data_IF_648584759060
#
_entry.id   IF_648584759060
#
_cell.length_a   1.000
_cell.length_b   1.000
_cell.length_c   1.000
_cell.angle_alpha   90.00
_cell.angle_beta   90.00
_cell.angle_gamma   90.00
#
_symmetry.space_group_name_H-M   'P 1'
#
loop_
_entity.id
_entity.type
_entity.pdbx_description
1 polymer ?
#
# COMPACT_ATOMS: atom_id res chain seq x y z
N UNK A 1 7.46 -4.22 8.83
CA UNK A 1 6.36 -4.11 7.72
C UNK A 1 4.86 -4.01 8.95
N UNK A 2 4.04 -3.04 8.25
CA UNK A 2 2.97 -2.69 8.61
C UNK A 2 1.53 -3.64 8.47
N UNK A 3 1.05 -4.47 8.87
CA UNK A 3 0.00 -4.77 8.28
C UNK A 3 -1.19 -4.01 8.93
N UNK A 4 -2.43 -3.94 7.72
CA UNK A 4 -3.27 -2.99 7.95
C UNK A 4 -3.65 -3.74 8.58
N UNK A 5 -3.99 -2.87 9.81
CA UNK A 5 -5.21 -3.94 10.97
C UNK A 5 -6.64 -3.67 10.31
N UNK A 6 -7.45 -5.25 10.44
CA UNK A 6 -8.61 -5.62 9.76
C UNK A 6 -9.46 -4.22 10.42
N UNK A 7 -8.65 -4.07 10.85
CA UNK A 7 -10.34 -2.47 11.53
C UNK A 7 -9.99 -1.44 10.86
N UNK A 8 -8.99 -0.95 10.55
CA UNK A 8 -8.34 0.36 9.78
C UNK A 8 -9.15 0.03 8.64
N UNK A 9 -9.38 -0.97 7.90
CA UNK A 9 -9.94 -1.85 6.68
C UNK A 9 -12.08 -1.22 6.57
N UNK A 10 -12.20 -1.69 7.88
CA UNK A 10 -13.32 -1.31 8.20
C UNK A 10 -13.74 0.03 8.59
N UNK A 11 -12.75 0.78 9.17
CA UNK A 11 -12.81 2.23 9.32
C UNK A 11 -12.95 2.94 7.74
N UNK A 12 -12.27 2.50 6.96
CA UNK A 12 -11.81 3.04 5.72
C UNK A 12 -13.09 2.86 4.64
N UNK A 13 -13.65 1.60 4.76
CA UNK A 13 -15.02 1.32 4.16
C UNK A 13 -16.24 2.20 4.57
N UNK A 14 -16.32 2.27 5.99
CA UNK A 14 -17.13 3.18 6.96
C UNK A 14 -16.74 5.03 6.20
N UNK A 15 -15.97 5.35 6.14
CA UNK A 15 -15.51 6.60 5.67
C UNK A 15 -15.61 7.02 4.30
N UNK A 16 -15.47 5.71 3.52
CA UNK A 16 -16.00 5.54 1.49
C UNK A 16 -17.34 5.74 1.68
N UNK A 17 -18.00 4.93 2.83
CA UNK A 17 -19.52 4.85 2.16
C UNK A 17 -20.11 5.87 2.88
N UNK A 18 -19.56 6.72 3.95
CA UNK A 18 -20.24 8.33 4.23
C UNK A 18 -20.50 9.22 3.53
N UNK A 19 -19.05 8.91 2.62
CA UNK A 19 -18.65 10.10 1.74
C UNK A 19 -19.72 10.55 0.75
N UNK A 20 -20.11 8.66 0.10
CA UNK A 20 -20.84 8.41 -0.82
C UNK A 20 -22.25 8.54 -0.44
N UNK A 21 -23.35 8.09 0.70
CA UNK A 21 -24.16 8.53 1.27
C UNK A 21 -23.98 8.98 2.86
N UNK A 22 -24.57 10.22 3.25
CA UNK A 22 -24.81 10.23 4.94
C UNK A 22 -25.75 9.25 5.19
N UNK A 23 -26.57 8.09 4.81
CA UNK A 23 -27.49 7.50 5.37
C UNK A 23 -27.16 6.49 5.64
N UNK A 24 -26.40 6.08 7.31
CA UNK A 24 -26.31 5.18 7.89
C UNK A 24 -26.53 4.63 8.94
N UNK A 25 -26.91 3.75 9.30
CA UNK A 25 -27.14 3.03 10.02
C UNK A 25 -26.57 1.60 10.66
N UNK A 26 -26.89 1.50 12.51
CA UNK A 26 -25.79 0.59 12.31
C UNK A 26 -26.27 -1.02 11.90
N UNK A 27 -27.48 -1.25 11.18
CA UNK A 27 -27.68 -2.54 10.99
C UNK A 27 -27.06 -2.18 9.08
N UNK A 28 -27.45 -1.53 8.15
CA UNK A 28 -26.91 -1.17 7.26
C UNK A 28 -25.31 -1.07 6.85
N UNK A 29 -24.92 -0.35 8.11
CA UNK A 29 -23.31 -0.60 8.69
C UNK A 29 -23.36 -2.12 8.51
N UNK A 30 -23.73 -2.63 9.59
CA UNK A 30 -23.15 -4.54 9.89
C UNK A 30 -23.46 -5.29 8.16
N UNK A 31 -24.26 -4.78 7.64
CA UNK A 31 -24.83 -5.41 6.38
C UNK A 31 -23.64 -5.39 5.32
N UNK A 32 -23.04 -3.82 4.91
CA UNK A 32 -22.19 -3.49 4.06
C UNK A 32 -20.69 -3.74 4.24
N UNK A 33 -20.55 -3.69 5.71
CA UNK A 33 -19.28 -4.60 6.08
C UNK A 33 -18.99 -5.76 6.46
N UNK A 34 -20.16 -6.72 5.86
CA UNK A 34 -20.37 -8.04 6.60
C UNK A 34 -19.79 -8.56 8.19
N UNK A 35 -20.33 -7.15 9.25
CA UNK A 35 -19.66 -7.96 10.41
C UNK A 35 -21.51 -7.34 11.48
N UNK A 36 -21.24 -7.57 12.70
CA UNK A 36 -21.95 -7.77 13.68
C UNK A 36 -22.44 -6.58 13.72
N UNK A 37 -23.95 -6.35 14.02
CA UNK A 37 -24.78 -4.89 14.51
C UNK A 37 -24.33 -4.51 15.67
N UNK A 38 -23.73 -5.13 16.51
CA UNK A 38 -22.76 -4.74 18.09
C UNK A 38 -21.48 -4.02 17.29
N UNK A 39 -20.72 -4.73 16.59
CA UNK A 39 -19.20 -4.27 16.00
C UNK A 39 -19.43 -2.71 15.63
N UNK A 40 -20.37 -2.84 14.44
CA UNK A 40 -20.58 -1.62 13.52
C UNK A 40 -20.99 -0.41 14.47
N UNK A 41 -22.13 -0.71 16.08
CA UNK A 41 -22.12 0.34 16.38
C UNK A 41 -21.30 0.77 17.24
N UNK A 42 -20.25 0.03 17.81
CA UNK A 42 -18.70 -0.07 18.47
C UNK A 42 -17.86 0.86 17.47
N UNK A 43 -17.89 0.93 16.64
CA UNK A 43 -17.07 1.45 15.46
C UNK A 43 -17.17 2.87 15.54
N UNK A 44 -18.46 2.71 14.29
CA UNK A 44 -19.64 4.09 14.30
C UNK A 44 -19.16 5.46 15.42
N UNK A 45 -19.43 4.64 17.01
CA UNK A 45 -19.80 5.50 17.61
C UNK A 45 -17.99 6.00 18.19
N UNK A 46 -16.66 5.04 18.06
CA UNK A 46 -15.62 5.38 18.18
C UNK A 46 -15.48 6.29 17.13
N UNK A 47 -15.34 5.98 15.36
CA UNK A 47 -15.01 6.95 14.78
C UNK A 47 -15.73 8.47 15.15
N UNK A 48 -17.15 8.52 15.64
CA UNK A 48 -17.35 10.07 16.24
C UNK A 48 -17.00 10.72 17.25
N UNK A 49 -16.17 9.62 18.38
CA UNK A 49 -15.68 10.24 19.34
C UNK A 49 -14.23 10.67 19.13
N UNK A 50 -13.57 9.75 18.25
CA UNK A 50 -12.44 10.33 17.54
C UNK A 50 -12.23 11.86 16.61
N UNK A 51 -13.76 12.16 16.68
CA UNK A 51 -13.76 13.71 15.54
C UNK A 51 -13.57 13.21 13.84
N UNK A 52 -13.64 11.91 13.91
CA UNK A 52 -13.73 11.27 12.13
C UNK A 52 -14.88 11.47 11.01
N UNK A 53 -16.23 11.35 12.03
CA UNK A 53 -17.38 11.58 11.80
C UNK A 53 -18.18 12.31 12.76
N UNK A 54 -18.83 13.12 11.96
CA UNK A 54 -20.15 13.80 12.42
C UNK A 54 -21.46 13.23 12.77
N UNK A 55 -22.25 13.60 13.42
CA UNK A 55 -23.53 12.69 13.42
C UNK A 55 -25.11 13.51 13.63
N UNK A 56 -25.79 13.62 12.70
CA UNK A 56 -26.97 14.32 12.65
C UNK A 56 -27.77 13.28 13.13
N UNK A 57 -28.52 13.35 13.95
CA UNK A 57 -30.00 12.87 14.79
C UNK A 57 -31.09 13.12 13.94
N UNK A 58 -31.94 12.87 13.58
CA UNK A 58 -33.36 13.19 12.52
C UNK A 58 -34.14 12.54 13.51
N UNK A 59 -34.40 11.02 14.09
CA UNK A 59 -35.11 10.29 15.17
C UNK A 59 -34.40 9.14 15.28
N UNK A 60 -34.85 8.58 16.24
CA UNK A 60 -34.34 6.70 17.11
C UNK A 60 -33.76 6.11 16.35
N UNK A 61 -34.68 6.00 14.71
CA UNK A 61 -34.12 4.90 13.57
C UNK A 61 -33.69 6.04 12.61
N UNK A 62 -32.92 7.20 12.53
CA UNK A 62 -32.42 7.47 11.23
C UNK A 62 -31.45 8.55 12.17
N UNK A 63 -29.79 8.00 11.91
CA UNK A 63 -28.77 8.98 12.07
C UNK A 63 -28.51 9.18 10.39
N UNK A 64 -28.06 10.59 10.75
CA UNK A 64 -27.17 10.96 9.39
C UNK A 64 -25.70 11.17 9.55
N UNK A 65 -24.67 10.81 9.03
CA UNK A 65 -23.14 10.65 9.06
C UNK A 65 -22.61 11.51 8.30
N UNK A 66 -21.29 12.17 8.55
CA UNK A 66 -20.70 13.01 7.33
C UNK A 66 -19.22 13.26 8.19
N UNK A 67 -18.42 12.91 7.04
CA UNK A 67 -17.04 12.98 6.71
C UNK A 67 -17.08 14.86 7.43
N UNK A 68 -16.03 14.70 8.84
CA UNK A 68 -15.20 15.55 9.52
C UNK A 68 -14.07 15.98 8.35
N UNK A 69 -13.26 16.93 8.28
CA UNK A 69 -11.64 16.94 7.95
C UNK A 69 -10.84 16.35 8.31
N UNK A 70 -11.07 15.97 9.89
CA UNK A 70 -9.98 14.70 10.42
C UNK A 70 -10.52 13.63 9.74
N UNK A 71 -11.43 12.95 9.65
CA UNK A 71 -12.20 12.15 8.58
C UNK A 71 -11.62 12.03 7.00
N UNK A 72 -11.34 13.19 6.50
CA UNK A 72 -11.26 12.82 5.41
C UNK A 72 -9.31 12.57 5.16
N UNK A 73 -9.14 13.42 5.88
CA UNK A 73 -7.23 13.02 6.45
C UNK A 73 -7.34 11.30 6.76
N UNK A 74 -7.95 10.67 7.63
CA UNK A 74 -7.43 9.48 7.74
C UNK A 74 -8.20 8.75 6.85
N UNK A 75 -9.36 8.94 6.01
CA UNK A 75 -9.74 8.40 4.79
C UNK A 75 -8.45 8.42 3.90
N UNK A 76 -7.92 9.27 3.47
CA UNK A 76 -7.00 9.58 2.65
C UNK A 76 -5.53 8.78 3.20
N UNK A 77 -5.14 8.85 4.63
CA UNK A 77 -4.17 8.32 5.22
C UNK A 77 -4.25 6.62 4.97
N UNK A 78 -5.32 6.04 5.42
CA UNK A 78 -4.93 4.66 5.67
C UNK A 78 -5.54 4.31 3.75
N UNK A 79 -6.25 5.09 3.15
CA UNK A 79 -6.11 5.02 1.57
C UNK A 79 -4.67 4.74 0.78
N UNK A 80 -3.90 5.92 1.19
CA UNK A 80 -2.60 5.62 1.07
C UNK A 80 -1.94 4.27 1.43
N UNK A 81 -1.76 3.83 2.90
CA UNK A 81 -1.42 2.68 2.90
C UNK A 81 -1.41 1.87 2.70
N UNK A 82 -2.84 1.64 1.99
CA UNK A 82 -3.69 0.46 1.25
C UNK A 82 -3.06 0.78 0.39
N UNK A 83 -2.28 1.75 -0.60
CA UNK A 83 -2.12 1.58 -1.94
C UNK A 83 -0.43 1.39 -2.24
N UNK A 84 0.31 1.88 -0.78
CA UNK A 84 2.07 1.79 -0.97
C UNK A 84 1.70 0.24 -0.87
N UNK A 85 1.05 -0.94 0.64
CA UNK A 85 0.97 -1.85 0.79
C UNK A 85 1.14 -2.62 -0.58
N UNK A 86 -0.31 -2.04 -1.47
CA UNK A 86 -0.89 -3.07 -2.54
C UNK A 86 0.45 -3.05 -3.48
N UNK A 87 1.19 -1.55 -3.43
CA UNK A 87 2.06 -1.81 -4.79
C UNK A 87 3.47 -2.29 -4.25
N UNK A 88 3.82 -2.43 -3.03
CA UNK A 88 5.12 -2.95 -2.59
C UNK A 88 4.42 -4.64 -2.69
N UNK A 89 3.63 -5.21 -2.46
CA UNK A 89 2.91 -6.40 -3.08
C UNK A 89 3.06 -6.56 -4.34
N UNK A 90 2.70 -6.06 -5.36
CA UNK A 90 2.78 -6.14 -6.45
C UNK A 90 4.25 -6.59 -6.67
N UNK A 91 5.25 -4.98 -6.69
CA UNK A 91 6.57 -5.34 -7.40
C UNK A 91 7.39 -6.54 -6.46
N UNK A 92 7.34 -7.02 -5.29
CA UNK A 92 7.60 -8.01 -5.04
C UNK A 92 7.34 -9.17 -5.16
N UNK A 93 6.08 -9.22 -5.76
CA UNK A 93 5.12 -10.61 -6.50
C UNK A 93 5.85 -10.97 -7.62
N UNK A 94 6.36 -9.37 -7.73
CA UNK A 94 6.49 -9.72 -9.75
C UNK A 94 7.82 -10.12 -9.57
N UNK A 95 9.04 -9.23 -8.88
CA UNK A 95 10.73 -9.80 -8.41
C UNK A 95 10.49 -11.64 -8.54
N UNK A 96 9.87 -11.69 -7.10
CA UNK A 96 9.82 -12.96 -6.92
C UNK A 96 9.17 -14.22 -7.57
N UNK A 97 7.82 -13.75 -8.58
CA UNK A 97 7.83 -14.76 -9.55
C UNK A 97 8.83 -14.60 -10.73
N UNK A 98 8.82 -13.26 -11.25
CA UNK A 98 10.25 -13.76 -12.27
C UNK A 98 11.57 -14.36 -12.03
N UNK A 99 11.63 -14.31 -10.88
CA UNK A 99 12.86 -15.13 -10.13
C UNK A 99 12.39 -16.96 -10.06
N UNK A 100 11.54 -17.52 -9.70
CA UNK A 100 10.96 -18.63 -9.60
C UNK A 100 10.52 -18.80 -11.46
N UNK A 101 10.24 -18.13 -12.04
CA UNK A 101 10.23 -18.70 -13.58
C UNK A 101 11.38 -18.95 -13.91
N UNK A 102 12.65 -18.07 -14.15
CA UNK A 102 13.76 -18.09 -14.51
C UNK A 102 14.43 -19.52 -13.91
N UNK A 103 14.41 -19.94 -12.27
CA UNK A 103 14.67 -21.17 -11.77
C UNK A 103 14.45 -22.19 -12.68
N UNK A 104 12.78 -22.54 -12.45
CA UNK A 104 12.33 -23.33 -13.39
C UNK A 104 12.73 -23.52 -14.72
N UNK A 105 13.24 -22.59 -15.53
CA UNK A 105 13.67 -22.73 -16.86
C UNK A 105 15.01 -23.05 -17.07
N UNK A 106 15.98 -22.44 -16.04
CA UNK A 106 17.37 -22.97 -16.14
C UNK A 106 17.43 -24.05 -15.22
N UNK A 107 16.31 -24.93 -14.84
CA UNK A 107 16.46 -26.16 -14.59
C UNK A 107 15.89 -27.25 -15.59
N UNK A 108 15.48 -26.49 -16.96
CA UNK A 108 15.25 -27.31 -17.91
C UNK A 108 13.74 -27.54 -18.28
N UNK A 109 12.90 -27.24 -16.91
CA UNK A 109 11.56 -27.55 -17.04
C UNK A 109 10.55 -26.56 -18.38
N UNK A 110 9.74 -26.67 -18.72
CA UNK A 110 9.25 -25.91 -19.50
C UNK A 110 7.51 -26.01 -19.61
N UNK A 111 7.25 -26.91 -18.95
CA UNK A 111 5.69 -27.24 -18.83
C UNK A 111 5.27 -26.97 -17.30
N UNK A 112 4.44 -26.03 -17.20
CA UNK A 112 3.98 -25.51 -15.83
C UNK A 112 2.84 -25.44 -15.16
N UNK A 113 2.52 -25.62 -13.98
CA UNK A 113 0.97 -25.24 -13.57
C UNK A 113 0.68 -24.27 -12.00
N UNK A 114 -0.08 -23.31 -12.61
CA UNK A 114 -0.32 -22.46 -11.41
C UNK A 114 -1.27 -23.64 -10.07
N UNK A 115 -0.72 -23.43 -8.94
CA UNK A 115 -1.72 -23.67 -7.98
C UNK A 115 -2.03 -22.24 -7.60
N UNK A 116 -3.13 -21.77 -8.01
CA UNK A 116 -4.05 -20.10 -7.35
C UNK A 116 -4.18 -19.77 -8.56
N UNK A 117 -5.29 -19.27 -8.36
CA UNK A 117 -6.10 -18.57 -9.65
C UNK A 117 -6.04 -16.97 -9.57
N UNK A 118 -5.88 -16.29 -8.32
CA UNK A 118 -5.81 -14.85 -7.71
C UNK A 118 -4.79 -13.34 -8.60
N UNK A 119 -4.55 -12.61 -8.04
CA UNK A 119 -3.90 -11.81 -8.24
C UNK A 119 -2.56 -12.16 -8.65
N UNK A 120 -2.03 -12.60 -7.46
CA UNK A 120 -0.76 -13.32 -7.55
C UNK A 120 -0.41 -14.42 -8.94
N UNK A 121 -1.34 -15.04 -9.42
CA UNK A 121 -0.85 -16.01 -10.43
C UNK A 121 -0.81 -15.35 -11.68
N UNK A 122 -1.87 -14.14 -11.74
CA UNK A 122 -1.84 -12.98 -13.09
C UNK A 122 -0.76 -11.83 -12.75
N UNK A 123 -0.04 -11.96 -11.94
CA UNK A 123 1.26 -11.66 -11.96
C UNK A 123 2.63 -12.27 -12.67
N UNK A 124 2.45 -13.23 -12.21
CA UNK A 124 3.05 -14.31 -12.20
C UNK A 124 3.51 -15.19 -13.54
N UNK A 125 1.83 -14.86 -14.55
CA UNK A 125 2.11 -15.30 -15.56
C UNK A 125 2.81 -14.56 -16.57
N UNK A 126 3.29 -13.16 -16.21
CA UNK A 126 3.99 -12.08 -16.76
C UNK A 126 5.19 -12.67 -16.81
N UNK A 127 6.30 -13.65 -15.69
CA UNK A 127 7.48 -14.20 -15.84
C UNK A 127 7.53 -15.69 -16.73
N UNK A 128 6.09 -16.35 -16.93
CA UNK A 128 5.91 -17.32 -17.60
C UNK A 128 6.48 -16.81 -19.47
N UNK A 129 5.63 -15.77 -19.58
CA UNK A 129 5.99 -14.96 -20.84
C UNK A 129 7.47 -14.95 -21.10
N UNK A 130 7.83 -14.26 -20.34
CA UNK A 130 9.20 -13.54 -19.89
C UNK A 130 10.20 -14.53 -20.13
N UNK A 131 9.72 -15.85 -19.74
CA UNK A 131 11.09 -16.65 -19.82
C UNK A 131 10.65 -18.28 -20.35
N UNK A 132 9.81 -17.95 -21.40
CA UNK A 132 9.73 -18.57 -22.17
C UNK A 132 8.75 -20.34 -21.89
N UNK A 133 8.12 -20.11 -20.52
CA UNK A 133 7.66 -21.32 -19.97
C UNK A 133 5.96 -21.40 -20.01
N UNK A 134 5.77 -22.89 -20.38
CA UNK A 134 4.06 -23.13 -21.21
C UNK A 134 3.11 -23.53 -19.86
N UNK A 135 2.30 -22.39 -19.45
CA UNK A 135 1.35 -22.71 -18.92
C UNK A 135 -0.01 -23.71 -19.22
N UNK A 136 0.18 -24.87 -18.74
CA UNK A 136 -0.57 -26.14 -18.98
C UNK A 136 -2.21 -26.03 -18.54
N UNK A 137 -2.03 -26.04 -16.52
CA UNK A 137 -2.93 -26.41 -16.11
C UNK A 137 -2.81 -25.38 -14.88
N UNK A 138 -4.04 -24.98 -14.54
CA UNK A 138 -4.68 -24.36 -12.98
C UNK A 138 -5.47 -24.70 -12.65
N UNK A 139 -5.05 -25.07 -10.66
CA UNK A 139 -5.75 -25.50 -9.77
C UNK A 139 -6.23 -23.91 -9.04
N UNK A 140 -7.35 -24.07 -8.56
CA UNK A 140 -8.03 -23.22 -7.46
C UNK A 140 -9.50 -23.00 -7.59
N UNK A 141 -9.93 -22.48 -6.74
CA UNK A 141 -11.60 -22.50 -6.68
C UNK A 141 -12.29 -20.98 -6.99
N UNK A 142 -11.46 -19.71 -7.00
CA UNK A 142 -12.02 -18.59 -7.29
C UNK A 142 -12.97 -18.06 -8.48
N UNK A 143 -12.28 -18.95 -9.55
CA UNK A 143 -12.58 -18.46 -10.87
C UNK A 143 -12.95 -19.80 -12.10
N UNK A 144 -14.10 -19.84 -12.70
CA UNK A 144 -13.96 -20.50 -13.52
C UNK A 144 -13.04 -21.03 -14.41
N UNK A 145 -12.23 -20.18 -14.75
CA UNK A 145 -10.60 -20.25 -16.15
C UNK A 145 -10.37 -18.97 -15.64
N UNK A 146 -8.86 -18.99 -15.87
CA UNK A 146 -7.87 -18.59 -15.93
C UNK A 146 -7.09 -18.65 -16.95
N UNK A 147 -7.19 -16.82 -18.12
CA UNK A 147 -6.31 -16.86 -19.37
C UNK A 147 -6.80 -18.05 -20.30
N UNK A 148 -8.14 -17.95 -20.46
CA UNK A 148 -8.36 -19.26 -21.29
C UNK A 148 -8.40 -20.76 -20.88
N UNK A 149 -7.88 -20.90 -19.57
CA UNK A 149 -7.62 -22.55 -19.18
C UNK A 149 -8.54 -22.67 -18.44
N UNK A 150 -9.10 -24.12 -18.34
CA UNK A 150 -10.26 -23.94 -17.16
C UNK A 150 -9.66 -24.32 -15.66
N UNK A 151 -9.84 -23.75 -14.81
CA UNK A 151 -9.41 -23.79 -13.23
C UNK A 151 -9.96 -25.02 -12.78
N UNK A 152 -9.11 -26.04 -12.53
CA UNK A 152 -9.06 -27.67 -11.43
C UNK A 152 -9.20 -26.99 -9.94
N UNK A 153 -10.13 -27.91 -9.46
CA UNK A 153 -9.97 -28.38 -7.84
C UNK A 153 -8.34 -28.66 -7.40
N UNK A 154 -8.69 -27.98 -6.52
CA UNK A 154 -7.49 -28.56 -5.67
C UNK A 154 -6.98 -30.18 -5.64
N UNK A 155 -7.67 -30.78 -5.29
CA UNK A 155 -7.44 -32.26 -5.10
C UNK A 155 -7.67 -33.29 -6.44
N UNK A 156 -7.30 -32.36 -7.48
CA UNK A 156 -7.07 -32.76 -8.57
C UNK A 156 -5.24 -32.66 -9.53
N UNK A 157 -4.84 -31.85 -8.21
CA UNK A 157 -3.12 -30.99 -8.72
C UNK A 157 -2.38 -32.30 -8.12
N UNK A 158 -2.17 -33.12 -7.47
CA UNK A 158 -1.89 -34.56 -7.45
C UNK A 158 -1.37 -35.53 -8.61
N UNK A 159 -2.25 -35.41 -9.65
CA UNK A 159 -1.94 -36.30 -11.19
C UNK A 159 -1.75 -35.16 -11.94
N UNK A 160 -1.30 -33.99 -11.46
CA UNK A 160 -0.84 -33.09 -12.54
C UNK A 160 0.56 -33.08 -13.56
N UNK A 161 0.37 -33.48 -14.51
CA UNK A 161 1.28 -33.79 -15.59
C UNK A 161 2.33 -32.39 -15.83
N UNK A 162 2.25 -31.54 -15.29
CA UNK A 162 3.22 -30.66 -15.12
C UNK A 162 4.60 -31.10 -14.56
N UNK A 163 5.92 -30.24 -15.21
CA UNK A 163 7.16 -30.36 -14.73
C UNK A 163 7.17 -29.70 -13.21
N UNK A 164 6.43 -28.56 -13.50
CA UNK A 164 6.59 -27.46 -11.81
C UNK A 164 5.35 -26.88 -11.26
N UNK A 165 4.86 -26.81 -10.30
CA UNK A 165 4.00 -26.42 -9.86
C UNK A 165 4.19 -24.70 -8.54
N UNK A 166 3.82 -23.33 -10.02
CA UNK A 166 4.55 -22.58 -8.93
C UNK A 166 3.25 -21.89 -8.09
N UNK A 167 3.27 -21.99 -6.58
CA UNK A 167 2.38 -21.68 -6.04
C UNK A 167 2.40 -19.90 -5.99
N UNK A 168 1.10 -20.11 -6.40
CA UNK A 168 0.73 -18.55 -6.81
C UNK A 168 -0.88 -18.15 -5.27
N UNK A 169 -0.42 -19.23 -4.11
CA UNK A 169 -1.36 -19.01 -2.93
C UNK A 169 -0.41 -17.99 -2.09
N UNK A 170 -1.22 -17.08 -0.80
CA UNK A 170 -0.76 -16.30 -0.37
C UNK A 170 -1.99 -16.09 0.84
N UNK A 171 -1.06 -15.94 2.22
CA UNK A 171 -1.79 -15.46 3.12
C UNK A 171 -2.62 -14.06 3.33
N UNK A 172 -3.85 -13.63 3.18
CA UNK A 172 -4.31 -12.54 3.16
C UNK A 172 -4.61 -11.72 4.83
N UNK A 173 -3.78 -12.13 5.32
CA UNK A 173 -3.08 -11.69 6.37
C UNK A 173 -1.98 -11.35 6.52
N UNK A 174 -0.77 -12.13 6.02
CA UNK A 174 0.31 -12.13 6.04
C UNK A 174 0.97 -12.39 4.02
N UNK A 175 0.48 -11.24 3.45
CA UNK A 175 0.72 -11.70 2.12
C UNK A 175 2.19 -12.29 1.59
N UNK A 176 2.98 -11.97 2.40
CA UNK A 176 4.44 -11.84 1.82
C UNK A 176 4.78 -13.27 2.65
N UNK A 177 3.92 -14.14 3.76
CA UNK A 177 4.53 -15.43 4.64
C UNK A 177 5.31 -16.47 3.41
N UNK A 178 5.88 -16.96 4.25
CA UNK A 178 6.97 -18.18 3.58
C UNK A 178 6.08 -19.18 3.26
N UNK A 179 6.50 -19.81 1.95
CA UNK A 179 5.49 -21.22 2.04
C UNK A 179 4.08 -21.39 2.28
N UNK A 180 3.43 -20.41 2.42
CA UNK A 180 2.08 -20.79 2.24
C UNK A 180 1.44 -21.57 1.80
N UNK A 181 0.71 -22.34 2.54
CA UNK A 181 -0.43 -23.90 1.99
C UNK A 181 -1.58 -23.42 3.25
N UNK A 182 -2.79 -23.73 2.07
CA UNK A 182 -3.73 -23.83 2.44
C UNK A 182 -4.26 -25.17 4.04
N UNK A 183 -4.68 -24.61 5.08
CA UNK A 183 -4.72 -26.41 5.64
C UNK A 183 -5.51 -27.38 5.19
N UNK A 184 -4.63 -28.62 5.17
CA UNK A 184 -5.63 -29.94 4.49
C UNK A 184 -4.49 -30.29 3.29
N UNK A 185 -3.82 -29.22 3.01
CA UNK A 185 -2.77 -29.41 1.58
C UNK A 185 -1.78 -29.99 1.83
N UNK A 186 -1.08 -31.05 0.82
CA UNK A 186 0.19 -31.78 1.32
C UNK A 186 1.20 -30.84 0.40
N UNK A 187 2.41 -30.58 0.92
CA UNK A 187 3.56 -30.45 0.49
C UNK A 187 4.28 -31.18 -1.29
N UNK A 188 4.36 -30.76 -2.23
CA UNK A 188 4.59 -31.47 -3.25
C UNK A 188 6.18 -31.29 -3.89
N UNK A 189 6.70 -31.87 -3.83
CA UNK A 189 8.51 -31.70 -4.45
C UNK A 189 8.42 -31.17 -6.22
N UNK A 190 7.78 -30.94 -6.53
CA UNK A 190 7.11 -30.17 -7.95
C UNK A 190 6.61 -28.64 -7.60
N UNK A 191 6.85 -28.35 -6.37
CA UNK A 191 5.89 -26.67 -5.69
C UNK A 191 7.53 -25.99 -6.17
N UNK A 192 6.85 -24.84 -5.95
CA UNK A 192 8.06 -23.37 -6.42
C UNK A 192 6.80 -22.45 -6.15
N UNK A 193 7.34 -21.67 -4.62
CA UNK A 193 6.86 -20.80 -3.72
C UNK A 193 6.78 -19.31 -4.73
N UNK A 194 5.82 -18.52 -5.02
CA UNK A 194 6.51 -17.06 -5.22
C UNK A 194 7.07 -16.53 -3.96
N UNK A 195 6.29 -16.60 -2.58
CA UNK A 195 7.24 -16.56 -1.22
C UNK A 195 7.77 -17.08 -0.99
N UNK A 196 9.17 -17.42 -0.76
CA UNK A 196 9.16 -18.92 -0.73
C UNK A 196 10.47 -18.85 0.89
N UNK A 197 10.25 -20.10 1.78
CA UNK A 197 11.01 -19.51 3.12
C UNK A 197 12.80 -19.67 2.70
N UNK A 198 13.32 -19.33 1.40
CA UNK A 198 14.39 -19.26 1.62
C UNK A 198 14.99 -17.44 1.30
N UNK A 199 13.46 -16.78 1.22
CA UNK A 199 13.66 -15.52 1.08
C UNK A 199 13.04 -15.00 2.42
N UNK A 200 11.82 -15.36 2.59
CA UNK A 200 10.40 -14.83 3.52
C UNK A 200 10.79 -15.79 4.83
N UNK A 201 10.42 -15.05 5.91
CA UNK A 201 10.11 -15.72 7.46
C UNK A 201 8.17 -16.22 7.32
N UNK A 202 8.15 -16.92 8.33
CA UNK A 202 6.84 -16.82 8.64
C UNK A 202 5.77 -15.70 8.92
N UNK A 203 6.57 -15.13 9.08
CA UNK A 203 6.17 -13.62 9.31
C UNK A 203 5.72 -12.37 8.41
N UNK A 204 6.72 -12.88 7.25
CA UNK A 204 6.18 -12.29 5.96
C UNK A 204 7.60 -11.37 5.39
N UNK A 205 8.15 -11.22 6.99
CA UNK A 205 9.56 -10.62 6.51
C UNK A 205 10.76 -10.88 5.82
N UNK A 206 11.68 -10.14 5.27
CA UNK A 206 12.36 -10.90 4.30
C UNK A 206 13.73 -11.64 4.85
N UNK A 207 14.27 -12.86 4.65
CA UNK A 207 15.29 -13.47 5.58
C UNK A 207 16.68 -12.60 5.59
N UNK A 208 16.65 -12.84 4.30
CA UNK A 208 18.08 -11.59 3.73
C UNK A 208 17.44 -9.99 3.81
N UNK A 209 17.96 -9.47 4.60
CA UNK A 209 18.04 -7.76 4.24
C UNK A 209 20.02 -7.83 3.69
N UNK A 210 20.19 -8.36 2.73
CA UNK A 210 21.06 -8.03 2.22
C UNK A 210 20.41 -7.01 0.90
N UNK A 211 20.58 -6.05 1.18
CA UNK A 211 20.15 -5.03 -0.09
C UNK A 211 20.86 -5.36 -0.92
N UNK A 212 20.37 -5.32 -2.35
CA UNK A 212 21.40 -5.23 -3.58
C UNK A 212 21.92 -4.39 -3.41
N UNK A 213 23.05 -4.43 -3.84
CA UNK A 213 24.49 -3.31 -3.63
C UNK A 213 24.14 -2.02 -4.43
N UNK A 214 23.06 -1.34 -4.07
CA UNK A 214 22.16 -0.52 -4.84
C UNK A 214 21.01 0.62 -4.61
N UNK A 215 20.60 -0.46 -3.67
CA UNK A 215 19.01 -0.06 -3.18
C UNK A 215 19.34 1.68 -2.01
N UNK A 216 19.26 2.64 -2.97
CA UNK A 216 19.28 4.61 -2.52
C UNK A 216 18.46 4.31 -1.16
N UNK A 217 17.22 3.36 -1.37
CA UNK A 217 16.43 3.65 0.65
C UNK A 217 17.23 3.50 1.29
N UNK A 218 17.92 2.48 1.26
CA UNK A 218 18.99 1.79 2.66
C UNK A 218 20.17 2.60 2.95
N UNK A 219 20.58 3.34 1.81
CA UNK A 219 21.49 4.24 1.94
C UNK A 219 21.19 5.46 2.83
N UNK A 220 19.83 6.13 2.04
CA UNK A 220 18.87 7.04 2.78
C UNK A 220 18.68 6.77 4.00
N UNK A 221 18.26 5.66 4.62
CA UNK A 221 17.83 5.23 5.83
C UNK A 221 18.87 5.27 6.67
N UNK A 222 20.00 4.71 6.30
CA UNK A 222 20.84 4.69 7.22
C UNK A 222 21.56 5.86 7.93
N UNK A 223 21.29 6.68 6.79
CA UNK A 223 21.94 7.99 7.17
C UNK A 223 20.88 9.27 7.71
N UNK A 224 19.62 9.43 7.05
CA UNK A 224 18.32 10.27 8.14
C UNK A 224 17.92 9.55 8.77
N UNK A 225 17.79 8.49 9.23
CA UNK A 225 17.35 7.43 10.44
C UNK A 225 17.49 8.44 12.02
N UNK A 226 19.18 8.53 11.29
CA UNK A 226 19.96 9.21 12.92
C UNK A 226 19.67 10.81 12.72
N UNK A 227 19.08 11.29 12.09
CA UNK A 227 18.79 12.65 12.73
C UNK A 227 17.12 12.72 13.07
N UNK A 228 17.29 12.93 14.24
CA UNK A 228 15.86 12.93 15.53
C UNK A 228 14.81 13.83 14.55
N UNK A 229 15.61 14.74 14.60
CA UNK A 229 14.62 15.93 13.55
C UNK A 229 13.87 15.83 12.41
N UNK A 230 14.36 14.62 11.57
CA UNK A 230 13.66 14.43 10.81
C UNK A 230 12.45 13.39 10.62
N UNK A 231 11.41 13.72 10.44
CA UNK A 231 9.98 12.58 10.79
C UNK A 231 9.86 11.68 9.70
N UNK A 232 9.91 12.49 8.50
CA UNK A 232 9.43 11.94 7.52
C UNK A 232 10.60 11.91 5.69
N UNK A 233 10.49 10.70 5.37
CA UNK A 233 11.81 10.78 4.20
C UNK A 233 11.00 9.86 2.95
N UNK A 234 11.21 10.67 1.70
CA UNK A 234 11.09 10.01 0.83
C UNK A 234 12.09 9.91 -0.14
N UNK A 235 12.30 8.88 -1.08
CA UNK A 235 12.80 9.06 -2.41
C UNK A 235 11.61 9.50 -3.42
N UNK A 236 12.29 10.84 -4.17
CA UNK A 236 11.25 10.58 -5.34
C UNK A 236 11.72 10.72 -6.56
N UNK A 237 11.14 11.28 -7.74
CA UNK A 237 11.61 11.71 -9.17
C UNK A 237 12.35 10.44 -10.24
N UNK A 238 13.24 11.12 -11.03
CA UNK A 238 13.99 9.88 -11.77
C UNK A 238 14.10 8.62 -11.06
N UNK A 239 15.47 8.78 -10.10
CA UNK A 239 15.73 8.12 -8.70
C UNK A 239 14.73 6.33 -8.25
N UNK A 240 13.76 7.14 -8.22
CA UNK A 240 12.53 6.49 -8.25
C UNK A 240 11.81 5.56 -8.71
N UNK A 241 12.23 5.67 -10.13
CA UNK A 241 10.95 5.18 -10.83
C UNK A 241 12.43 3.76 -11.85
N UNK A 242 12.99 3.31 -11.20
CA UNK A 242 14.38 2.16 -12.03
C UNK A 242 14.56 2.59 -13.52
N UNK A 243 14.40 3.71 -13.59
CA UNK A 243 15.07 4.53 -15.31
C UNK A 243 16.16 5.46 -14.90
N UNK A 244 17.20 5.14 -13.51
CA UNK A 244 17.63 5.92 -13.26
C UNK A 244 19.21 5.94 -14.22
N UNK A 245 19.96 6.99 -14.87
CA UNK A 245 21.49 6.47 -15.13
C UNK A 245 21.96 6.94 -14.79
N UNK A 246 23.39 6.38 -14.29
CA UNK A 246 24.25 6.36 -13.45
C UNK A 246 24.93 8.57 -13.26
N UNK A 247 24.15 9.01 -13.71
CA UNK A 247 24.20 10.65 -13.56
C UNK A 247 23.36 11.46 -13.20
N UNK A 248 21.95 10.70 -12.71
CA UNK A 248 20.73 11.51 -12.25
C UNK A 248 20.86 11.94 -10.80
N UNK A 249 20.56 13.50 -10.24
CA UNK A 249 20.55 13.40 -8.77
C UNK A 249 19.32 12.05 -8.45
N UNK A 250 19.65 13.01 -6.73
CA UNK A 250 19.17 12.51 -6.01
C UNK A 250 17.86 12.69 -5.06
N UNK A 251 16.75 12.88 -5.94
CA UNK A 251 15.35 13.56 -5.05
C UNK A 251 15.12 13.17 -4.07
N UNK A 252 15.02 13.88 -2.92
CA UNK A 252 14.93 13.67 -1.30
C UNK A 252 13.76 14.44 -0.78
N UNK A 253 12.77 13.98 -0.63
CA UNK A 253 11.79 14.89 0.56
C UNK A 253 11.82 14.57 1.88
N UNK A 254 11.98 15.74 2.78
CA UNK A 254 11.31 15.10 4.46
C UNK A 254 11.03 16.00 5.14
N UNK A 255 10.33 15.93 5.79
CA UNK A 255 9.40 16.60 6.99
C UNK A 255 10.19 16.79 8.19
N UNK A 256 10.27 17.84 8.98
CA UNK A 256 10.24 17.94 10.34
C UNK A 256 9.32 18.40 11.41
N UNK A 257 9.07 18.71 12.47
CA UNK A 257 8.06 18.94 13.35
C UNK A 257 7.25 20.25 12.86
N UNK A 258 8.25 21.30 11.98
CA UNK A 258 7.76 22.59 11.36
C UNK A 258 8.62 22.55 10.07
N UNK A 259 8.75 24.13 9.53
CA UNK A 259 9.43 23.83 8.33
C UNK A 259 11.21 24.09 8.61
N UNK A 260 11.65 23.66 7.57
CA UNK A 260 13.42 23.38 7.96
C UNK A 260 13.89 24.02 6.97
N UNK A 261 14.66 24.89 7.67
CA UNK A 261 15.54 26.14 7.47
C UNK A 261 16.49 25.93 6.35
N UNK A 262 16.97 26.27 5.51
CA UNK A 262 17.95 26.43 3.86
C UNK A 262 19.25 25.91 4.67
N UNK A 263 19.41 26.60 5.75
CA UNK A 263 21.21 25.85 5.78
C UNK A 263 20.71 24.33 6.65
N UNK A 264 19.95 24.08 7.27
CA UNK A 264 19.80 22.55 7.93
C UNK A 264 19.91 21.74 6.34
N UNK A 265 18.73 22.08 5.41
CA UNK A 265 18.39 21.87 3.87
C UNK A 265 19.76 21.15 3.50
N UNK A 266 20.80 22.15 3.16
CA UNK A 266 22.26 22.59 2.62
C UNK A 266 22.79 21.02 3.01
N UNK A 267 22.89 21.29 4.82
CA UNK A 267 23.86 20.39 5.42
C UNK A 267 23.03 18.70 5.29
N UNK A 268 22.00 18.64 5.49
CA UNK A 268 21.45 16.85 4.65
C UNK A 268 21.65 16.97 3.49
N UNK A 269 21.17 17.42 2.70
CA UNK A 269 22.08 17.46 1.10
C UNK A 269 23.43 17.00 0.79
N UNK A 270 24.44 17.66 1.85
CA UNK A 270 25.89 17.41 1.93
C UNK A 270 25.77 16.19 2.33
N UNK A 271 25.57 15.60 3.58
CA UNK A 271 25.62 14.61 4.19
C UNK A 271 24.96 13.17 3.22
N UNK A 272 24.08 13.29 2.83
CA UNK A 272 23.23 12.34 1.74
C UNK A 272 24.38 12.20 0.37
N UNK A 273 24.76 13.21 -0.57
CA UNK A 273 26.04 13.46 -1.35
C UNK A 273 26.77 12.96 -0.80
N UNK A 274 27.71 13.39 -0.20
CA UNK A 274 28.82 12.41 0.30
C UNK A 274 29.02 10.84 0.49
N UNK A 275 27.73 10.57 1.23
CA UNK A 275 27.64 9.04 1.39
C UNK A 275 27.11 8.44 0.20
N UNK A 276 26.03 8.76 -0.72
CA UNK A 276 25.52 8.06 -1.99
C UNK A 276 26.21 8.31 -3.40
N UNK A 277 27.10 9.35 -2.90
CA UNK A 277 28.64 9.61 -3.96
C UNK A 277 27.59 9.95 -4.98
N UNK A 278 26.63 10.96 -5.23
CA UNK A 278 26.16 11.39 -5.95
C UNK A 278 25.30 12.57 -5.67
N UNK A 279 25.11 13.54 -6.38
CA UNK A 279 23.95 15.16 -5.69
C UNK A 279 22.58 14.58 -5.64
N UNK A 280 22.21 15.43 -4.93
CA UNK A 280 21.36 15.05 -3.72
C UNK A 280 20.21 16.51 -3.85
N UNK A 281 19.25 16.55 -4.51
CA UNK A 281 18.52 17.27 -3.96
C UNK A 281 17.24 17.13 -2.94
N UNK A 282 17.67 17.98 -2.13
CA UNK A 282 16.51 17.82 -0.92
C UNK A 282 15.32 19.14 -0.81
N UNK A 283 14.17 18.59 -0.40
CA UNK A 283 13.10 19.50 -0.39
C UNK A 283 12.51 19.29 0.99
N UNK A 284 12.03 20.32 1.63
CA UNK A 284 11.00 19.88 3.08
C UNK A 284 9.45 19.92 2.38
N UNK A 285 9.13 18.83 2.56
CA UNK A 285 7.61 18.81 2.67
C UNK A 285 6.67 19.62 3.16
N UNK A 286 7.02 20.38 4.09
CA UNK A 286 6.07 21.57 4.10
C UNK A 286 6.07 22.35 3.59
N UNK A 287 7.44 23.08 3.08
CA UNK A 287 7.19 23.93 1.72
C UNK A 287 6.82 23.85 0.03
N UNK A 288 6.71 22.44 0.14
CA UNK A 288 6.24 21.83 -1.04
C UNK A 288 5.26 22.14 -1.44
N UNK A 289 4.05 22.25 -2.53
CA UNK A 289 3.31 22.77 -2.73
C UNK A 289 2.80 21.90 -4.30
N UNK A 290 1.56 21.64 -4.92
CA UNK A 290 1.16 21.14 -6.10
C UNK A 290 1.75 20.46 -6.81
N UNK A 291 2.10 20.24 -7.97
CA UNK A 291 2.63 18.94 -8.95
C UNK A 291 3.55 18.23 -8.42
N UNK A 292 4.24 19.12 -7.45
CA UNK A 292 5.92 18.55 -6.97
C UNK A 292 5.50 17.98 -5.62
N UNK A 293 4.57 18.58 -5.06
CA UNK A 293 4.39 17.60 -3.94
C UNK A 293 3.05 16.48 -4.25
N UNK A 294 2.05 16.51 -5.33
CA UNK A 294 1.46 15.45 -5.53
C UNK A 294 2.53 14.57 -6.62
N UNK A 295 3.53 14.25 -6.78
CA UNK A 295 4.66 13.85 -7.13
C UNK A 295 5.45 13.05 -6.10
N UNK A 296 5.67 13.53 -5.49
CA UNK A 296 6.61 13.11 -4.16
C UNK A 296 5.47 11.85 -2.98
N UNK A 297 4.60 12.26 -3.01
CA UNK A 297 3.19 11.52 -1.97
C UNK A 297 2.71 10.45 -3.24
N UNK A 298 2.35 10.66 -4.22
CA UNK A 298 1.40 9.88 -4.95
C UNK A 298 2.82 8.68 -5.74
N UNK A 299 3.96 9.01 -6.31
CA UNK A 299 5.06 8.20 -6.83
C UNK A 299 6.28 8.15 -6.38
N UNK A 300 6.66 9.04 -5.18
CA UNK A 300 7.83 8.82 -4.41
C UNK A 300 7.46 7.50 -3.53
N UNK A 301 8.62 6.64 -3.23
CA UNK A 301 8.95 5.89 -2.60
C UNK A 301 9.43 6.39 -0.98
N UNK A 302 8.56 5.86 0.13
CA UNK A 302 8.92 6.53 1.08
C UNK A 302 10.12 5.37 1.42
N UNK A 303 10.75 6.08 2.44
CA UNK A 303 12.23 5.91 3.05
C UNK A 303 11.70 5.49 4.37
N UNK A 304 11.09 6.72 5.07
CA UNK A 304 10.91 6.39 6.58
C UNK A 304 9.34 7.32 6.73
N UNK A 305 8.73 6.91 7.76
CA UNK A 305 7.86 8.03 7.71
C UNK A 305 7.47 7.21 9.84
N UNK A 306 7.84 8.09 10.22
CA UNK A 306 8.33 8.39 11.62
C UNK A 306 6.90 8.73 12.60
N UNK A 307 6.33 9.83 11.93
CA UNK A 307 5.11 10.67 12.36
C UNK A 307 3.79 10.32 11.37
N UNK A 308 3.16 9.51 11.87
CA UNK A 308 1.72 9.23 10.83
C UNK A 308 0.49 10.18 11.08
N UNK A 309 0.69 11.02 12.18
CA UNK A 309 -0.54 12.61 11.69
C UNK A 309 0.65 13.53 10.92
N UNK A 310 1.84 13.60 10.63
CA UNK A 310 2.34 14.80 9.89
C UNK A 310 2.15 14.82 8.66
N UNK A 311 1.91 13.01 8.69
CA UNK A 311 1.95 12.76 7.00
C UNK A 311 0.50 12.60 6.84
N UNK A 312 -0.30 12.31 7.63
CA UNK A 312 -1.97 12.73 6.60
C UNK A 312 -2.26 13.91 6.58
N UNK A 313 -1.35 14.97 7.45
CA UNK A 313 -1.83 16.48 7.73
C UNK A 313 -0.81 17.14 6.10
N UNK A 314 -0.11 16.56 5.41
CA UNK A 314 0.72 16.30 4.17
C UNK A 314 0.29 15.79 3.30
N UNK A 315 -0.60 14.88 3.12
CA UNK A 315 -1.33 14.27 2.43
C UNK A 315 -2.64 15.34 1.98
N UNK A 316 -3.36 15.90 2.99
CA UNK A 316 -4.13 16.60 3.00
C UNK A 316 -4.07 18.18 2.75
N UNK A 317 -2.80 18.35 3.04
CA UNK A 317 -2.41 19.61 2.28
C UNK A 317 -2.47 19.26 0.50
N UNK A 318 -2.19 18.26 0.18
CA UNK A 318 -2.07 17.92 -1.10
C UNK A 318 -3.36 17.64 -1.76
N UNK A 319 -4.26 16.92 -0.95
CA UNK A 319 -5.50 16.72 -1.88
C UNK A 319 -6.40 17.96 -1.80
N UNK A 320 -5.92 19.12 -0.77
CA UNK A 320 -6.90 20.45 -0.28
C UNK A 320 -6.12 21.39 -1.72
N UNK A 321 -5.24 21.49 -1.77
CA UNK A 321 -3.83 21.87 -2.90
C UNK A 321 -4.70 21.65 -4.20
N UNK A 322 -5.06 20.65 -4.93
CA UNK A 322 -5.24 19.91 -5.92
C UNK A 322 -6.73 20.08 -6.15
N UNK A 323 -7.33 20.47 -5.22
CA UNK A 323 -9.11 20.69 -5.46
C UNK A 323 -9.31 22.58 -5.35
N UNK A 324 -9.81 22.83 -6.47
CA UNK A 324 -9.79 24.07 -6.65
C UNK A 324 -11.12 24.57 -5.60
N UNK A 325 -11.35 23.93 -4.11
CA UNK A 325 -12.32 24.20 -3.23
C UNK A 325 -12.26 24.98 -2.34
N UNK A 326 -10.59 25.88 -2.15
CA UNK A 326 -10.83 27.29 -1.16
C UNK A 326 -11.86 28.01 -1.15
N UNK A 327 -12.08 28.52 -2.06
CA UNK A 327 -13.08 29.27 -2.53
C UNK A 327 -14.57 28.75 -1.64
N UNK A 328 -15.20 27.75 -2.41
CA UNK A 328 -15.99 27.23 -1.53
C UNK A 328 -16.07 26.61 -0.58
N UNK A 329 -15.00 26.36 0.59
CA UNK A 329 -14.38 26.14 1.74
C UNK A 329 -14.95 27.64 2.53
N UNK A 330 -13.62 28.76 2.00
CA UNK A 330 -14.27 29.99 2.24
C UNK A 330 -15.62 30.43 2.20
N UNK A 331 -16.76 30.12 1.39
CA UNK A 331 -17.83 30.72 1.00
C UNK A 331 -19.01 29.98 2.12
N UNK A 332 -18.22 28.52 2.22
CA UNK A 332 -19.79 27.96 3.32
C UNK A 332 -18.97 27.90 5.28
N UNK A 333 -17.66 28.60 5.22
CA UNK A 333 -17.30 28.89 5.97
C UNK A 333 -18.47 30.92 6.62
N UNK A 334 -18.26 31.25 5.48
CA UNK A 334 -18.39 32.80 5.77
C UNK A 334 -20.30 32.54 5.49
N UNK A 335 -20.83 31.71 4.97
CA UNK A 335 -22.39 31.24 5.42
C UNK A 335 -22.71 31.03 6.60
N UNK A 336 -21.89 30.02 7.29
CA UNK A 336 -21.91 29.90 8.74
C UNK A 336 -21.92 30.68 9.43
N UNK A 337 -20.84 31.85 9.43
CA UNK A 337 -20.85 33.19 10.31
C UNK A 337 -21.93 33.77 9.87
N UNK A 338 -22.83 33.77 9.01
CA UNK A 338 -23.94 34.79 9.00
C UNK A 338 -25.21 33.87 9.37
N UNK A 339 -25.63 32.58 9.46
CA UNK A 339 -26.34 32.24 10.04
C UNK A 339 -25.84 32.14 11.26
N UNK A 340 -24.72 32.65 12.05
CA UNK A 340 -24.91 32.33 13.59
C UNK A 340 -24.85 33.73 14.36
N UNK A 341 -25.03 35.19 12.88
CA UNK A 341 -25.12 36.12 13.24
C UNK A 341 -25.99 37.12 12.89
N UNK A 342 -27.27 35.89 12.59
CA UNK A 342 -28.64 36.47 12.62
C UNK A 342 -29.45 35.44 12.90
N UNK A 343 -29.31 34.55 14.25
CA UNK A 343 -30.43 33.86 14.40
C UNK A 343 -29.83 33.76 15.58
#
# INVERSE_FOLDING_TARGET
MASIEKKELLELEILKQVETSPRLNNRLAASKLGCSVKLAHVLLSKMVDKGLLHVKKHHSRRWDYFLTPSGIAEKARITYEFIDFSMQFYHEARRQSSRVCRQIAESGKKNVAFLGDGELAEIAYLGIKEWGLDLNEVYGEGKKEFLGLKVKPYESMPSSSSEAIIVCLFDKTMPMRADYLPAGMERNEKMFWVFSGEYYDEQGVRRNEIPETGDMRMTLFSILDQEDDIKICFLYGSSANGRATASSDIDVAVASDGLIDQDRLLELASIISKSAARETDIVDLHSVHGEILRQIISKGKPVFIKDKNMYADIIDRMVFNEADMMPNYNMILSKRREAFTNG
#
